data_IF_631054503378
#
_entry.id   IF_631054503378
#
_cell.length_a   1.000
_cell.length_b   1.000
_cell.length_c   1.000
_cell.angle_alpha   90.00
_cell.angle_beta   90.00
_cell.angle_gamma   90.00
#
_symmetry.space_group_name_H-M   'P 1'
#
loop_
_entity.id
_entity.type
_entity.pdbx_description
1 polymer ?
#
# COMPACT_ATOMS: atom_id res chain seq x y z
N UNK A 1 -16.11 3.78 -28.76
CA UNK A 1 -14.54 4.08 -28.18
C UNK A 1 -14.07 2.87 -27.54
N UNK A 2 -13.12 2.51 -27.89
CA UNK A 2 -12.78 1.34 -27.47
C UNK A 2 -11.08 1.65 -26.26
N UNK A 3 -11.46 1.33 -25.01
CA UNK A 3 -10.78 1.47 -24.06
C UNK A 3 -9.58 0.62 -24.08
N UNK A 4 -8.26 1.75 -24.55
CA UNK A 4 -7.39 1.26 -24.40
C UNK A 4 -6.59 0.89 -23.41
N UNK A 5 -6.55 -0.77 -22.87
CA UNK A 5 -5.89 -1.36 -22.13
C UNK A 5 -4.39 -1.31 -22.07
N UNK A 6 -4.05 -0.09 -21.40
CA UNK A 6 -2.42 -0.32 -21.58
C UNK A 6 -1.86 -1.51 -20.85
N UNK A 7 -1.26 -2.31 -21.78
CA UNK A 7 0.05 -3.24 -21.13
C UNK A 7 0.85 -2.67 -20.45
N UNK A 8 0.83 -2.58 -19.55
CA UNK A 8 2.34 -1.85 -18.64
C UNK A 8 3.61 -2.46 -18.57
N UNK A 9 4.01 -2.60 -19.55
CA UNK A 9 5.76 -2.67 -19.50
C UNK A 9 6.46 -2.38 -18.53
N UNK A 10 7.48 -3.57 -17.79
CA UNK A 10 8.34 -3.41 -16.39
C UNK A 10 8.85 -2.22 -16.66
N UNK A 11 9.64 -1.34 -18.06
CA UNK A 11 10.33 -0.06 -18.21
C UNK A 11 9.40 1.03 -17.54
N UNK A 12 7.88 1.02 -18.40
CA UNK A 12 6.96 1.99 -18.14
C UNK A 12 6.76 2.19 -16.43
N UNK A 13 6.82 1.38 -15.74
CA UNK A 13 6.91 1.14 -14.11
C UNK A 13 7.57 1.80 -13.52
N UNK A 14 8.92 1.05 -13.57
CA UNK A 14 10.39 1.87 -13.68
C UNK A 14 10.72 3.61 -13.53
N UNK A 15 10.31 3.84 -14.91
CA UNK A 15 10.00 5.60 -14.96
C UNK A 15 8.83 6.22 -14.30
N UNK A 16 7.66 5.17 -13.87
CA UNK A 16 6.65 5.85 -13.18
C UNK A 16 7.07 5.89 -12.04
N UNK A 17 7.80 4.88 -11.09
CA UNK A 17 8.30 5.14 -10.12
C UNK A 17 9.02 6.29 -9.82
N UNK A 18 10.11 6.20 -10.04
CA UNK A 18 11.50 7.30 -10.22
C UNK A 18 10.89 8.86 -10.62
N UNK A 19 9.88 9.11 -11.47
CA UNK A 19 8.96 10.21 -11.55
C UNK A 19 8.11 10.55 -10.16
N UNK A 20 7.64 9.43 -9.30
CA UNK A 20 7.07 9.58 -8.35
C UNK A 20 8.24 10.07 -7.05
N UNK A 21 9.03 9.41 -7.25
CA UNK A 21 10.55 9.72 -6.27
C UNK A 21 10.88 11.12 -6.59
N UNK A 22 11.31 11.52 -7.54
CA UNK A 22 11.80 12.86 -8.13
C UNK A 22 10.77 13.99 -7.91
N UNK A 23 9.16 13.34 -7.63
CA UNK A 23 8.92 14.65 -7.08
C UNK A 23 8.40 15.24 -5.28
N UNK A 24 8.56 13.39 -4.63
CA UNK A 24 8.85 13.78 -3.33
C UNK A 24 9.94 14.27 -3.35
N UNK A 25 11.14 13.73 -3.54
CA UNK A 25 12.44 14.47 -3.71
C UNK A 25 12.64 16.07 -3.83
N UNK A 26 11.51 16.51 -4.68
CA UNK A 26 11.59 18.05 -4.55
C UNK A 26 10.70 18.94 -3.95
N UNK A 27 9.89 17.99 -2.48
CA UNK A 27 9.60 18.73 -1.49
C UNK A 27 8.23 18.89 -1.88
N UNK A 28 7.42 18.13 -3.06
CA UNK A 28 6.11 18.53 -3.32
C UNK A 28 5.10 17.53 -2.29
N UNK A 29 5.40 18.24 -0.96
CA UNK A 29 4.53 17.78 0.00
C UNK A 29 2.97 18.00 -0.36
N UNK A 30 1.74 17.44 0.17
CA UNK A 30 0.13 17.43 0.21
C UNK A 30 0.44 18.86 0.80
N UNK A 31 -0.65 19.49 0.35
CA UNK A 31 -0.98 20.65 1.53
C UNK A 31 -1.56 20.34 2.54
N UNK A 32 -0.47 20.56 3.83
CA UNK A 32 -1.28 19.71 4.92
C UNK A 32 -2.25 21.62 6.02
N UNK A 33 -1.81 22.14 5.48
CA UNK A 33 -2.32 23.50 6.10
C UNK A 33 -0.89 24.98 6.08
N UNK A 34 -1.17 25.72 7.36
CA UNK A 34 0.38 26.64 7.38
C UNK A 34 1.20 25.70 7.80
N UNK A 35 2.61 26.78 7.77
CA UNK A 35 3.90 26.30 7.83
C UNK A 35 3.94 25.69 9.42
N UNK A 36 3.41 26.62 10.07
CA UNK A 36 3.25 26.42 11.72
C UNK A 36 2.23 24.94 12.09
N UNK A 37 1.61 24.95 11.32
CA UNK A 37 0.51 23.75 11.80
C UNK A 37 1.59 22.46 11.08
N UNK A 38 1.76 22.60 9.80
CA UNK A 38 2.95 21.36 9.75
C UNK A 38 3.82 21.36 10.52
N UNK A 39 4.73 22.14 11.21
CA UNK A 39 5.47 22.33 12.36
C UNK A 39 5.45 21.56 13.80
N UNK A 40 3.53 21.83 13.94
CA UNK A 40 3.34 21.73 15.10
C UNK A 40 2.90 20.35 14.56
N UNK A 41 2.34 19.45 13.93
CA UNK A 41 2.31 18.08 13.67
C UNK A 41 3.36 17.45 13.74
N UNK A 42 4.46 18.03 12.84
CA UNK A 42 5.90 17.11 13.08
C UNK A 42 6.29 17.07 14.50
N UNK A 43 6.27 17.83 15.60
CA UNK A 43 6.72 18.23 16.53
C UNK A 43 5.70 16.81 17.67
N UNK A 44 4.58 17.03 17.13
CA UNK A 44 3.78 15.88 18.20
C UNK A 44 4.31 14.36 17.78
N UNK A 45 4.37 14.09 16.46
CA UNK A 45 4.88 12.75 16.06
C UNK A 45 6.61 12.34 16.51
N UNK A 46 7.37 13.33 16.30
CA UNK A 46 8.92 13.60 16.93
C UNK A 46 8.55 13.12 18.68
N UNK A 47 8.03 13.97 19.53
CA UNK A 47 7.34 13.88 20.61
C UNK A 47 7.10 12.94 20.93
N UNK A 48 6.50 11.76 20.37
CA UNK A 48 5.72 10.61 20.79
C UNK A 48 6.87 9.71 20.12
N UNK A 49 7.39 9.48 19.24
CA UNK A 49 8.04 8.58 18.64
C UNK A 49 9.43 8.37 20.02
N UNK A 50 9.65 9.77 20.32
CA UNK A 50 11.26 9.60 21.59
C UNK A 50 10.55 8.92 22.91
N UNK A 51 9.33 9.12 23.50
CA UNK A 51 8.40 8.65 24.56
C UNK A 51 8.13 7.32 24.58
N UNK A 52 8.34 6.56 23.24
CA UNK A 52 8.17 5.32 22.92
C UNK A 52 9.26 4.49 22.77
N UNK A 53 10.44 5.25 22.54
CA UNK A 53 11.70 3.93 22.42
C UNK A 53 11.81 3.43 23.86
N UNK A 54 11.84 2.56 23.88
CA UNK A 54 12.20 1.19 24.94
C UNK A 54 13.51 0.66 24.34
N UNK A 55 14.27 0.85 25.22
CA UNK A 55 15.48 -0.31 24.66
C UNK A 55 15.77 -1.72 25.72
N UNK A 56 15.85 -2.50 24.90
CA UNK A 56 15.85 -4.02 26.08
C UNK A 56 17.01 -4.53 25.39
N UNK A 57 16.68 -5.66 25.96
CA UNK A 57 18.59 -6.79 25.39
C UNK A 57 18.41 -6.72 24.37
N UNK A 58 17.85 -7.20 23.40
CA UNK A 58 17.59 -7.66 22.31
C UNK A 58 17.52 -6.38 21.35
N UNK A 59 17.30 -5.50 21.50
CA UNK A 59 17.48 -4.21 20.68
C UNK A 59 16.52 -3.03 21.07
N UNK A 60 16.24 -2.09 20.11
CA UNK A 60 15.42 -1.17 20.61
C UNK A 60 13.57 -1.17 19.77
N UNK A 61 12.72 -0.98 20.65
CA UNK A 61 11.64 -1.27 20.23
C UNK A 61 10.89 0.37 20.38
N UNK A 62 9.99 0.72 19.14
CA UNK A 62 9.55 2.03 19.15
C UNK A 62 7.91 1.86 18.86
N UNK A 63 6.94 2.30 19.56
CA UNK A 63 5.65 2.66 18.68
C UNK A 63 5.57 3.56 17.96
N UNK A 64 5.21 3.42 16.64
CA UNK A 64 4.96 4.35 15.65
C UNK A 64 3.34 4.65 15.97
N UNK A 65 2.99 6.37 16.11
CA UNK A 65 2.15 6.65 15.99
C UNK A 65 0.89 6.43 14.68
N UNK A 66 -0.48 6.08 15.29
CA UNK A 66 -1.55 5.93 14.66
C UNK A 66 -1.99 7.41 13.73
N UNK A 67 -2.88 7.45 12.44
CA UNK A 67 -3.02 8.51 12.41
C UNK A 67 -4.37 8.25 13.08
N UNK A 68 -4.79 9.59 13.55
CA UNK A 68 -5.98 9.90 14.36
C UNK A 68 -7.44 10.25 12.71
N UNK A 69 -8.79 9.55 13.47
CA UNK A 69 -9.23 9.67 12.36
C UNK A 69 -9.77 8.99 11.05
N UNK A 70 -8.87 8.07 11.10
CA UNK A 70 -8.33 7.18 9.79
C UNK A 70 -9.63 6.59 9.39
N UNK A 71 -10.18 6.42 8.13
CA UNK A 71 -11.78 5.68 7.68
C UNK A 71 -11.43 4.64 7.80
N UNK A 72 -12.79 3.45 8.47
CA UNK A 72 -12.13 2.00 8.54
C UNK A 72 -11.46 1.73 7.17
N UNK A 73 -10.61 0.68 7.30
CA UNK A 73 -10.08 -0.26 6.50
C UNK A 73 -11.31 -0.87 6.07
N UNK A 74 -11.11 -1.08 4.39
CA UNK A 74 -11.76 -1.51 3.53
C UNK A 74 -11.99 -3.18 3.75
N UNK A 75 -12.80 -3.91 4.06
CA UNK A 75 -13.10 -5.29 4.03
C UNK A 75 -12.20 -6.09 2.97
N UNK A 76 -11.44 -7.04 3.45
CA UNK A 76 -10.80 -8.23 2.26
C UNK A 76 -11.49 -9.15 1.91
N UNK A 77 -12.85 -9.19 2.43
CA UNK A 77 -13.67 -10.36 1.93
C UNK A 77 -13.87 -10.35 0.65
N UNK A 78 -13.96 -9.84 -0.07
CA UNK A 78 -14.31 -9.98 -1.99
C UNK A 78 -13.13 -9.93 -2.04
N UNK A 79 -12.10 -9.45 -2.07
CA UNK A 79 -10.97 -10.05 -2.49
C UNK A 79 -10.13 -11.65 -2.19
N UNK A 80 -10.46 -11.69 -0.65
CA UNK A 80 -10.45 -13.47 -0.57
C UNK A 80 -11.12 -14.30 -0.86
N UNK A 81 -12.73 -13.89 -1.10
CA UNK A 81 -13.35 -14.58 -2.08
C UNK A 81 -12.91 -14.84 -3.75
N UNK A 82 -12.46 -13.98 -4.32
CA UNK A 82 -12.39 -13.97 -5.23
C UNK A 82 -10.77 -14.78 -5.58
N UNK A 83 -9.98 -14.50 -4.60
CA UNK A 83 -8.76 -15.63 -4.62
C UNK A 83 -9.18 -17.24 -4.88
N UNK A 84 -10.35 -17.36 -3.76
CA UNK A 84 -10.65 -18.59 -3.40
C UNK A 84 -11.61 -19.06 -4.62
N UNK A 85 -12.07 -18.33 -5.19
CA UNK A 85 -13.30 -18.83 -6.53
C UNK A 85 -12.16 -19.06 -7.45
N UNK A 86 -10.97 -18.21 -7.80
CA UNK A 86 -10.21 -18.41 -8.87
C UNK A 86 -9.23 -19.42 -8.76
N UNK A 87 -9.01 -19.86 -7.92
CA UNK A 87 -8.12 -21.56 -7.11
C UNK A 87 -9.50 -22.37 -7.91
N UNK A 88 -10.56 -22.26 -7.17
CA UNK A 88 -11.20 -23.34 -7.55
C UNK A 88 -11.93 -23.32 -9.01
N UNK A 89 -11.85 -21.97 -10.31
CA UNK A 89 -12.29 -22.35 -10.90
C UNK A 89 -10.80 -22.92 -12.19
N UNK A 90 -9.79 -22.60 -11.58
CA UNK A 90 -8.60 -23.50 -12.19
C UNK A 90 -8.80 -24.97 -12.09
N UNK A 91 -9.13 -25.17 -11.07
CA UNK A 91 -8.75 -26.87 -10.68
C UNK A 91 -10.48 -27.35 -11.67
N UNK A 92 -11.33 -26.50 -11.60
CA UNK A 92 -12.82 -26.94 -12.37
C UNK A 92 -12.23 -27.46 -13.61
N UNK A 93 -11.96 -26.34 -14.45
CA UNK A 93 -11.61 -26.19 -15.86
C UNK A 93 -10.32 -27.07 -16.20
N UNK A 94 -9.34 -27.08 -15.31
CA UNK A 94 -8.62 -28.81 -15.91
C UNK A 94 -8.88 -30.10 -15.27
N UNK A 95 -10.25 -29.76 -14.32
CA UNK A 95 -11.03 -31.41 -14.34
C UNK A 95 -12.11 -31.34 -15.45
N UNK A 96 -12.59 -30.58 -16.47
CA UNK A 96 -13.10 -30.71 -17.82
C UNK A 96 -12.29 -30.68 -18.96
N UNK A 97 -10.77 -30.63 -19.23
CA UNK A 97 -10.29 -30.64 -20.29
C UNK A 97 -9.49 -32.18 -19.90
N UNK A 98 -9.45 -32.86 -18.75
CA UNK A 98 -8.62 -34.46 -18.75
C UNK A 98 -9.78 -35.30 -19.02
N UNK A 99 -11.45 -34.62 -19.11
CA UNK A 99 -12.48 -36.04 -19.17
C UNK A 99 -12.77 -35.37 -20.59
N UNK A 100 -12.36 -35.01 -20.96
CA UNK A 100 -12.81 -35.09 -22.98
C UNK A 100 -11.48 -34.95 -23.44
N UNK A 101 -10.91 -35.78 -23.36
CA UNK A 101 -10.30 -36.97 -24.73
C UNK A 101 -10.73 -37.98 -25.20
N UNK A 102 -10.87 -38.15 -26.16
CA UNK A 102 -10.99 -39.19 -26.41
C UNK A 102 -10.08 -40.03 -27.20
#
# INVERSE_FOLDING_TARGET
>A
MVSMIQTITGEDDLLRWDKYWAMDTAGVCEYIGTIDAERSAINEVLSFFEKTIERRSDGYYVRLPYKQNHLPLPSNKTIALKRLTREGYLVAVAIQDEVYTP
#
